data_IF_341216023018
#
_entry.id   IF_341216023018
#
_cell.length_a   1.000
_cell.length_b   1.000
_cell.length_c   1.000
_cell.angle_alpha   90.00
_cell.angle_beta   90.00
_cell.angle_gamma   90.00
#
_symmetry.space_group_name_H-M   'P 1'
#
loop_
_entity.id
_entity.type
_entity.pdbx_description
1 polymer ?
#
# COMPACT_ATOMS: atom_id res chain seq x y z
N UNK A 1 7.29 -6.31 -15.18
CA UNK A 1 7.30 -7.36 -16.40
C UNK A 1 8.60 -7.98 -16.55
N UNK A 2 9.58 -7.60 -15.86
CA UNK A 2 10.67 -8.48 -16.14
C UNK A 2 10.88 -9.81 -15.12
N UNK A 3 9.75 -9.83 -14.03
CA UNK A 3 9.98 -11.07 -13.28
C UNK A 3 9.47 -12.37 -13.66
N UNK A 4 8.39 -12.19 -14.29
CA UNK A 4 7.57 -13.62 -15.02
C UNK A 4 8.46 -14.55 -15.75
N UNK A 5 9.75 -14.01 -16.51
CA UNK A 5 10.57 -14.59 -17.22
C UNK A 5 12.01 -15.46 -16.85
N UNK A 6 12.24 -15.02 -15.72
CA UNK A 6 13.69 -15.36 -14.77
C UNK A 6 13.09 -16.86 -14.71
N UNK A 7 14.60 -17.60 -14.85
CA UNK A 7 14.44 -19.05 -14.46
C UNK A 7 14.98 -19.20 -12.94
N UNK A 8 13.96 -19.88 -12.32
CA UNK A 8 13.58 -19.94 -10.72
C UNK A 8 15.35 -20.44 -10.02
N UNK A 9 16.70 -21.02 -10.72
CA UNK A 9 17.90 -20.81 -10.49
C UNK A 9 18.27 -19.53 -10.46
N UNK A 10 18.02 -18.15 -10.95
CA UNK A 10 18.51 -16.81 -11.00
C UNK A 10 17.65 -15.82 -10.02
N UNK A 11 16.30 -16.14 -9.37
CA UNK A 11 16.07 -15.29 -8.07
C UNK A 11 16.66 -15.51 -6.98
N UNK A 12 17.50 -14.56 -6.49
CA UNK A 12 17.93 -14.07 -5.07
C UNK A 12 16.80 -14.19 -4.15
N UNK A 13 17.17 -14.56 -3.05
CA UNK A 13 16.24 -15.49 -1.29
C UNK A 13 15.54 -13.88 -1.37
N UNK A 14 15.24 -12.93 -1.75
CA UNK A 14 14.90 -11.61 -1.75
C UNK A 14 13.87 -11.17 -2.39
N UNK A 15 14.02 -11.88 -3.33
CA UNK A 15 12.39 -12.02 -4.60
C UNK A 15 11.80 -12.59 -4.23
N UNK A 16 12.18 -13.87 -3.73
CA UNK A 16 11.09 -14.82 -3.16
C UNK A 16 10.07 -14.57 -1.68
N UNK A 17 10.79 -13.85 -0.95
CA UNK A 17 9.83 -13.66 -0.15
C UNK A 17 8.52 -12.75 -0.26
N UNK A 18 7.43 -13.31 0.93
CA UNK A 18 6.58 -12.49 0.44
C UNK A 18 6.40 -10.75 0.79
N UNK A 19 7.52 -10.61 1.33
CA UNK A 19 7.38 -8.58 1.62
C UNK A 19 8.32 -8.39 0.56
N UNK A 20 8.95 -8.88 -0.19
CA UNK A 20 10.04 -8.49 -1.28
C UNK A 20 9.61 -7.08 -1.73
N UNK A 21 8.15 -7.02 -2.31
CA UNK A 21 7.69 -5.81 -2.61
C UNK A 21 8.08 -4.98 -1.97
N UNK A 22 7.77 -4.43 -0.77
CA UNK A 22 7.86 -3.73 0.28
C UNK A 22 9.37 -3.24 0.44
N UNK A 23 10.47 -4.41 0.46
CA UNK A 23 11.55 -4.30 0.50
C UNK A 23 12.47 -3.61 -0.65
N UNK A 24 11.99 -4.07 -1.50
CA UNK A 24 12.12 -3.02 -3.07
C UNK A 24 11.54 -1.57 -2.89
N UNK A 25 10.44 -1.60 -2.81
CA UNK A 25 9.56 -0.38 -2.53
C UNK A 25 10.81 0.70 -1.65
N UNK A 26 11.53 0.60 -0.48
CA UNK A 26 12.04 1.24 0.42
C UNK A 26 13.32 1.22 -0.24
N UNK A 27 14.25 0.42 -1.05
CA UNK A 27 15.57 0.10 -1.77
C UNK A 27 15.36 1.36 -2.78
N UNK A 28 14.16 1.59 -4.09
CA UNK A 28 14.02 2.27 -4.90
C UNK A 28 13.43 3.39 -4.33
N UNK A 29 13.06 4.07 -3.26
CA UNK A 29 12.38 4.98 -2.99
C UNK A 29 11.02 5.28 -3.85
N UNK A 30 10.64 4.27 -4.42
CA UNK A 30 8.96 4.16 -4.66
C UNK A 30 7.89 4.31 -4.33
N UNK A 31 6.89 4.64 -4.67
CA UNK A 31 5.65 5.11 -3.98
C UNK A 31 5.01 3.46 -4.02
N UNK A 32 4.54 3.19 -2.64
CA UNK A 32 3.39 1.64 -2.44
C UNK A 32 2.39 2.07 -2.44
N UNK A 33 0.92 1.46 -2.68
CA UNK A 33 -0.30 0.79 -2.53
C UNK A 33 -0.36 0.09 -1.39
N UNK A 34 -0.81 -0.12 0.00
CA UNK A 34 -0.71 -0.69 1.04
C UNK A 34 -2.53 -0.83 1.12
N UNK A 35 -3.12 -1.83 1.12
CA UNK A 35 -4.28 -2.22 1.48
C UNK A 35 -4.47 -2.63 2.75
N UNK A 36 -5.28 -2.41 3.81
CA UNK A 36 -5.42 -2.86 5.12
C UNK A 36 -6.53 -3.88 5.30
N UNK A 37 -6.93 -4.66 6.21
CA UNK A 37 -8.11 -5.32 6.38
C UNK A 37 -9.10 -4.35 6.80
N UNK A 38 -8.80 -3.00 7.35
CA UNK A 38 -10.27 -2.50 7.64
C UNK A 38 -10.47 -1.83 7.11
N UNK A 39 -10.30 -1.69 5.74
CA UNK A 39 -10.39 -0.81 4.30
C UNK A 39 -10.17 -0.01 4.15
N UNK A 40 -8.63 0.59 4.89
CA UNK A 40 -8.27 2.16 4.92
C UNK A 40 -7.14 1.50 3.77
N UNK A 41 -6.73 2.93 3.03
CA UNK A 41 -5.95 2.68 2.26
C UNK A 41 -4.81 3.14 2.26
N UNK A 42 -3.32 2.88 2.52
CA UNK A 42 -2.15 3.89 2.99
C UNK A 42 -1.06 3.79 1.23
N UNK A 43 -1.22 4.66 0.99
CA UNK A 43 -0.76 5.44 -0.19
C UNK A 43 0.72 6.53 -0.06
N UNK A 44 2.00 6.30 -0.61
CA UNK A 44 3.19 6.60 0.00
C UNK A 44 4.15 5.90 -0.44
N UNK A 45 5.58 6.57 0.14
CA UNK A 45 6.62 6.26 0.81
C UNK A 45 6.25 5.07 1.94
N UNK A 46 7.58 4.22 1.96
CA UNK A 46 7.40 3.66 3.01
C UNK A 46 7.80 4.43 4.44
N UNK A 47 8.84 4.80 4.34
CA UNK A 47 8.63 5.89 5.46
C UNK A 47 7.91 7.03 5.79
N UNK A 48 6.91 7.66 4.66
CA UNK A 48 6.28 8.99 4.63
C UNK A 48 4.71 8.13 3.79
N UNK A 49 3.81 8.07 4.95
CA UNK A 49 2.33 7.41 3.95
C UNK A 49 1.09 8.44 4.33
N UNK A 50 0.15 8.39 3.54
CA UNK A 50 -0.84 8.68 3.52
C UNK A 50 -1.87 7.80 3.92
N UNK A 51 -2.84 7.78 4.37
CA UNK A 51 -3.81 7.16 5.06
C UNK A 51 -4.60 7.86 4.92
N UNK A 52 -5.95 7.06 3.59
CA UNK A 52 -7.24 7.28 2.84
C UNK A 52 -8.07 6.33 3.13
N UNK A 53 -9.63 7.17 3.78
CA UNK A 53 -10.91 6.06 3.50
C UNK A 53 -11.50 7.08 3.36
N UNK A 54 -12.92 6.42 2.80
CA UNK A 54 -14.30 6.78 2.38
C UNK A 54 -15.06 6.32 3.50
N UNK A 55 -15.64 7.85 4.21
CA UNK A 55 -16.87 7.52 5.04
C UNK A 55 -18.08 7.74 4.63
N UNK A 56 -18.84 6.96 4.88
CA UNK A 56 -20.18 7.29 4.37
C UNK A 56 -21.27 7.65 5.59
N UNK A 57 -21.50 9.07 5.88
CA UNK A 57 -22.58 9.36 6.71
C UNK A 57 -23.44 9.00 7.04
N UNK A 58 -23.98 8.30 8.26
CA UNK A 58 -25.21 7.67 7.97
C UNK A 58 -26.21 9.05 8.38
N UNK A 59 -26.89 9.60 7.49
CA UNK A 59 -27.86 10.77 7.57
C UNK A 59 -29.46 10.26 8.15
N UNK A 60 -29.63 10.95 9.22
CA UNK A 60 -31.26 10.12 10.13
C UNK A 60 -32.29 10.53 8.97
N UNK A 61 -32.46 9.47 9.09
CA UNK A 61 -34.10 9.16 8.07
C UNK A 61 -33.38 8.13 6.72
N UNK A 62 -32.67 7.14 7.44
CA UNK A 62 -32.62 6.16 6.28
C UNK A 62 -31.90 6.48 4.97
N UNK A 63 -31.24 7.02 4.39
CA UNK A 63 -30.70 7.68 3.13
C UNK A 63 -29.42 7.63 3.20
N UNK A 64 -28.91 6.92 2.87
CA UNK A 64 -27.16 6.81 2.53
C UNK A 64 -27.00 8.29 2.34
N UNK A 65 -26.37 9.08 2.68
CA UNK A 65 -25.15 10.29 1.94
C UNK A 65 -24.37 9.85 1.21
N UNK A 66 -23.89 11.22 0.26
CA UNK A 66 -22.62 11.46 0.10
C UNK A 66 -21.16 10.58 0.62
N UNK A 67 -20.41 9.89 -0.22
CA UNK A 67 -19.53 9.92 0.73
C UNK A 67 -18.26 10.44 0.57
N UNK A 68 -17.77 10.68 1.79
CA UNK A 68 -16.73 11.86 2.21
C UNK A 68 -15.06 11.12 1.94
N UNK A 69 -14.29 11.52 1.98
CA UNK A 69 -12.90 11.32 1.63
C UNK A 69 -12.25 11.70 2.75
N UNK A 70 -11.49 10.66 3.61
CA UNK A 70 -11.00 11.67 4.54
C UNK A 70 -9.22 10.89 4.26
N UNK A 71 -8.08 11.98 4.37
CA UNK A 71 -7.37 11.65 4.55
C UNK A 71 -6.22 12.32 6.07
N UNK A 72 -5.43 11.17 6.02
CA UNK A 72 -4.03 11.57 7.56
C UNK A 72 -2.73 11.03 6.52
N UNK A 73 -1.79 12.04 6.99
CA UNK A 73 -0.49 12.04 7.00
C UNK A 73 -0.19 11.23 8.22
N UNK A 74 0.56 9.81 8.12
CA UNK A 74 1.76 9.68 9.39
C UNK A 74 2.90 9.43 8.91
N UNK A 75 3.84 10.61 9.80
CA UNK A 75 5.17 10.39 9.88
C UNK A 75 5.76 8.76 9.84
N UNK A 76 5.26 8.47 10.38
CA UNK A 76 6.19 6.71 10.82
C UNK A 76 4.87 6.01 11.45
N UNK A 77 4.71 4.82 10.58
CA UNK A 77 4.38 3.46 10.90
C UNK A 77 5.09 2.38 10.66
N UNK A 78 4.31 1.31 11.93
CA UNK A 78 4.56 -0.06 12.47
C UNK A 78 3.08 -0.76 11.12
N UNK A 79 3.71 -1.98 10.96
CA UNK A 79 2.58 -2.48 9.95
C UNK A 79 3.06 -4.25 10.16
N UNK A 80 1.75 -4.90 11.09
CA UNK A 80 1.95 -6.09 11.21
C UNK A 80 1.28 -6.75 9.72
N UNK A 81 2.04 -7.88 9.26
CA UNK A 81 1.81 -8.69 8.19
C UNK A 81 0.47 -8.79 8.51
N UNK A 82 -0.24 -9.26 8.92
CA UNK A 82 -1.90 -9.77 9.32
C UNK A 82 -2.51 -8.28 9.17
N UNK A 83 -2.17 -7.53 9.17
CA UNK A 83 -2.78 -6.18 9.14
C UNK A 83 -3.29 -6.09 7.26
N UNK A 84 -2.10 -6.48 6.65
CA UNK A 84 -2.08 -6.04 4.91
C UNK A 84 -2.75 -7.01 4.53
N UNK A 85 -3.50 -6.75 3.67
CA UNK A 85 -4.33 -7.55 2.36
C UNK A 85 -3.51 -7.70 1.35
N UNK A 86 -3.14 -6.69 0.72
CA UNK A 86 -2.90 -6.19 -0.62
C UNK A 86 -1.86 -5.02 -0.41
N UNK A 87 -0.45 -5.67 -1.41
CA UNK A 87 0.69 -4.54 -1.29
C UNK A 87 0.81 -4.26 -2.81
N UNK A 88 0.76 -3.30 -2.95
CA UNK A 88 1.38 -2.76 -4.90
C UNK A 88 2.36 -1.48 -4.96
N UNK A 89 3.14 -1.81 -5.50
CA UNK A 89 4.10 -0.67 -6.10
C UNK A 89 3.88 -0.34 -7.36
N UNK A 90 4.05 1.59 -7.20
CA UNK A 90 3.54 2.33 -8.13
C UNK A 90 5.27 2.90 -8.81
N UNK A 91 5.19 1.97 -10.29
CA UNK A 91 6.43 1.93 -11.13
C UNK A 91 6.54 3.68 -11.25
N UNK A 92 5.61 4.08 -11.24
CA UNK A 92 5.55 5.70 -12.44
C UNK A 92 6.11 6.73 -11.74
N UNK A 93 6.30 6.58 -10.14
CA UNK A 93 6.42 7.82 -8.67
C UNK A 93 7.58 6.97 -8.25
N UNK A 94 8.87 7.66 -8.77
CA UNK A 94 10.19 7.15 -8.27
C UNK A 94 11.00 8.44 -7.85
N UNK A 95 10.85 8.91 -6.30
CA UNK A 95 11.89 10.32 -5.98
C UNK A 95 13.08 9.75 -7.05
N UNK A 96 13.49 9.88 -7.79
CA UNK A 96 15.17 9.47 -8.47
C UNK A 96 16.33 10.56 -7.79
#
# INVERSE_FOLDING_TARGET
VSLLNKPGRQMTLEELQPLSVLTRSVKNSTQGLINRRNNRTLLGWVRNLKEMWTQVPKSGKGKKSNGFNKDHCISKMLLCKDSVTVVSQNPHIACK
#
